data_IF_694255977729
#
_entry.id   IF_694255977729
#
_cell.length_a   1.000
_cell.length_b   1.000
_cell.length_c   1.000
_cell.angle_alpha   90.00
_cell.angle_beta   90.00
_cell.angle_gamma   90.00
#
_symmetry.space_group_name_H-M   'P 1'
#
loop_
_entity.id
_entity.type
_entity.pdbx_description
1 polymer ?
#
# COMPACT_ATOMS: atom_id res chain seq x y z
N UNK A 1 -16.70 -12.40 10.62
CA UNK A 1 -16.73 -13.19 9.79
C UNK A 1 -16.03 -12.02 8.70
N UNK A 2 -14.30 -12.57 8.67
CA UNK A 2 -13.64 -11.75 7.65
C UNK A 2 -14.00 -13.03 6.14
N UNK A 3 -13.72 -12.60 5.28
CA UNK A 3 -13.62 -13.18 4.20
C UNK A 3 -12.18 -13.73 3.49
N UNK A 4 -11.66 -14.22 3.11
CA UNK A 4 -10.40 -14.51 2.92
C UNK A 4 -10.47 -15.40 1.52
N UNK A 5 -9.79 -15.09 0.50
CA UNK A 5 -9.70 -15.88 -0.08
C UNK A 5 -8.51 -14.87 -1.47
N UNK A 6 -7.99 -16.30 -1.94
CA UNK A 6 -7.21 -16.46 -3.45
C UNK A 6 -7.25 -14.73 -4.09
N UNK A 7 -6.39 -13.90 -4.40
CA UNK A 7 -6.69 -12.74 -5.08
C UNK A 7 -6.79 -13.54 -6.36
N UNK A 8 -7.87 -12.57 -7.13
CA UNK A 8 -8.43 -12.81 -8.38
C UNK A 8 -8.67 -11.47 -9.26
N UNK A 9 -8.50 -11.56 -10.68
CA UNK A 9 -8.21 -10.20 -11.21
C UNK A 9 -9.10 -10.72 -12.37
N UNK A 10 -10.31 -9.53 -12.57
CA UNK A 10 -10.98 -10.09 -14.24
C UNK A 10 -10.62 -8.40 -14.35
N UNK A 11 -10.07 -8.30 -16.33
CA UNK A 11 -9.97 -6.95 -16.87
C UNK A 11 -9.84 -7.21 -17.99
N UNK A 12 -10.76 -6.12 -18.58
CA UNK A 12 -10.77 -5.89 -19.86
C UNK A 12 -10.29 -4.53 -20.28
N UNK A 13 -9.43 -4.49 -21.64
CA UNK A 13 -8.98 -3.11 -21.49
C UNK A 13 -9.03 -3.11 -23.20
N UNK A 14 -10.12 -1.93 -23.71
CA UNK A 14 -10.48 -1.78 -24.75
C UNK A 14 -9.50 -0.48 -25.13
N UNK A 15 -9.10 -0.63 -26.32
CA UNK A 15 -8.19 0.56 -26.87
C UNK A 15 -8.89 0.46 -28.25
N UNK A 16 -9.16 2.19 -28.45
CA UNK A 16 -9.29 2.77 -29.83
C UNK A 16 -8.32 3.49 -30.01
N UNK A 17 -7.73 3.11 -31.20
CA UNK A 17 -6.99 4.02 -32.37
C UNK A 17 -7.35 5.13 -32.95
N UNK A 18 -6.26 5.85 -33.48
CA UNK A 18 -6.70 7.15 -34.18
C UNK A 18 -7.14 6.81 -35.36
N UNK A 19 -6.95 5.90 -36.38
CA UNK A 19 -7.37 5.13 -37.55
C UNK A 19 -8.75 4.83 -37.03
N UNK A 20 -9.39 4.77 -36.13
CA UNK A 20 -10.79 4.14 -35.42
C UNK A 20 -10.90 2.27 -35.69
N UNK A 21 -9.61 1.54 -35.29
CA UNK A 21 -9.23 0.59 -35.20
C UNK A 21 -9.56 0.49 -33.57
N UNK A 22 -10.02 -0.97 -33.04
CA UNK A 22 -10.22 -1.30 -31.72
C UNK A 22 -9.36 -2.39 -31.71
N UNK A 23 -8.55 -2.45 -30.69
CA UNK A 23 -8.19 -3.73 -29.89
C UNK A 23 -8.86 -3.81 -28.29
N UNK A 24 -9.01 -5.49 -28.57
CA UNK A 24 -9.84 -5.73 -26.63
C UNK A 24 -8.14 -6.78 -26.14
N UNK A 25 -7.76 -6.41 -24.90
CA UNK A 25 -7.10 -6.70 -24.15
C UNK A 25 -8.14 -7.73 -22.89
N UNK A 26 -8.14 -8.77 -22.64
CA UNK A 26 -8.71 -9.59 -21.78
C UNK A 26 -7.82 -10.60 -20.47
N UNK A 27 -8.15 -10.72 -19.42
CA UNK A 27 -7.26 -11.35 -18.58
C UNK A 27 -7.90 -13.27 -19.15
N UNK A 28 -6.96 -14.18 -19.21
CA UNK A 28 -7.16 -15.11 -19.75
C UNK A 28 -5.69 -15.80 -19.25
N UNK A 29 -5.64 -17.10 -20.22
CA UNK A 29 -4.70 -18.10 -19.34
C UNK A 29 -2.93 -18.04 -19.78
N UNK A 30 -3.27 -16.91 -20.85
CA UNK A 30 -1.82 -15.89 -21.20
C UNK A 30 -1.27 -15.71 -20.37
N UNK A 31 -2.42 -14.68 -19.41
CA UNK A 31 -1.32 -14.22 -18.10
C UNK A 31 -0.49 -14.94 -17.24
N UNK A 32 0.50 -14.38 -16.99
CA UNK A 32 1.35 -14.73 -15.76
C UNK A 32 1.20 -13.91 -14.54
N UNK A 33 1.30 -14.78 -13.37
CA UNK A 33 1.00 -14.09 -11.63
C UNK A 33 2.84 -14.26 -11.08
N UNK A 34 2.93 -13.88 -10.24
CA UNK A 34 3.99 -14.02 -9.40
C UNK A 34 3.37 -13.56 -7.75
N UNK A 35 4.44 -13.47 -6.71
CA UNK A 35 4.09 -12.51 -5.44
C UNK A 35 5.13 -11.28 -5.76
N UNK A 36 5.10 -10.33 -4.66
CA UNK A 36 6.03 -8.90 -5.10
C UNK A 36 6.02 -8.62 -3.03
N UNK A 37 6.10 -7.14 -3.09
CA UNK A 37 6.34 -6.51 -2.20
C UNK A 37 4.79 -6.18 -1.08
N UNK A 38 3.75 -6.76 -1.50
CA UNK A 38 2.70 -6.55 -0.47
C UNK A 38 2.58 -7.92 -0.22
N UNK A 39 2.78 -8.19 1.37
CA UNK A 39 2.51 -9.33 2.01
C UNK A 39 1.16 -9.36 2.69
N UNK A 40 0.70 -8.24 2.96
CA UNK A 40 -0.63 -8.58 3.86
C UNK A 40 -1.48 -7.26 3.47
N UNK A 41 -2.53 -7.39 3.18
CA UNK A 41 -3.92 -5.63 3.04
C UNK A 41 -5.04 -6.41 3.29
N UNK A 42 -5.61 -5.76 4.45
CA UNK A 42 -6.72 -5.72 5.08
C UNK A 42 -7.49 -4.30 5.42
N UNK A 43 -8.29 -3.87 5.12
CA UNK A 43 -9.13 -2.67 5.88
C UNK A 43 -9.14 -2.72 7.12
N UNK A 44 -9.50 -3.90 7.88
CA UNK A 44 -9.41 -3.74 9.48
C UNK A 44 -8.20 -3.86 10.09
N UNK A 45 -7.14 -4.36 9.67
CA UNK A 45 -5.85 -5.02 9.94
C UNK A 45 -4.61 -3.75 9.57
N UNK A 46 -4.58 -3.13 8.63
CA UNK A 46 -3.42 -2.27 7.37
C UNK A 46 -3.20 -3.52 6.62
N UNK A 47 -1.87 -2.67 6.11
CA UNK A 47 -0.72 -3.23 5.16
C UNK A 47 -0.22 -3.74 5.59
N UNK A 48 0.94 -5.11 5.44
CA UNK A 48 2.23 -5.33 5.39
C UNK A 48 3.35 -4.95 3.70
N UNK A 49 4.36 -4.50 3.71
CA UNK A 49 4.89 -3.96 2.62
C UNK A 49 6.71 -4.30 2.93
N UNK A 50 7.00 -4.57 1.89
CA UNK A 50 8.56 -5.35 1.97
C UNK A 50 9.33 -4.92 0.57
N UNK A 51 9.73 -3.64 0.77
CA UNK A 51 10.02 -2.96 -0.59
C UNK A 51 11.36 -3.68 -0.67
N UNK A 52 12.41 -4.63 -0.41
CA UNK A 52 13.25 -5.80 -0.83
C UNK A 52 12.78 -6.86 -1.54
N UNK A 53 11.59 -6.79 -1.92
CA UNK A 53 10.78 -7.69 -2.47
C UNK A 53 10.11 -7.35 -4.07
N UNK A 54 10.32 -5.72 -4.14
CA UNK A 54 10.35 -4.87 -5.12
C UNK A 54 10.43 -5.75 -6.58
N UNK A 55 9.98 -5.66 -7.56
CA UNK A 55 10.57 -6.42 -8.88
C UNK A 55 10.79 -5.14 -10.10
N UNK A 56 11.93 -4.81 -9.98
CA UNK A 56 12.12 -3.74 -10.27
C UNK A 56 12.18 -3.72 -12.16
N UNK A 57 10.97 -2.52 -12.96
CA UNK A 57 11.33 -2.68 -13.79
C UNK A 57 9.59 -3.79 -14.86
N UNK A 58 8.89 -4.20 -13.57
CA UNK A 58 7.93 -5.42 -14.26
C UNK A 58 6.57 -4.49 -15.34
N UNK A 59 6.50 -3.05 -14.83
CA UNK A 59 5.61 -2.62 -15.38
C UNK A 59 6.14 -1.79 -16.95
N UNK A 60 7.58 -2.42 -17.85
CA UNK A 60 8.32 -1.67 -18.40
C UNK A 60 8.29 -3.11 -20.30
N UNK A 61 8.26 -2.03 -21.03
CA UNK A 61 7.84 -3.54 -22.50
C UNK A 61 9.27 -4.27 -22.11
N UNK A 62 9.31 -5.38 -22.53
CA UNK A 62 10.53 -6.08 -22.32
C UNK A 62 11.23 -6.60 -21.04
N UNK A 63 10.52 -6.50 -20.24
CA UNK A 63 10.38 -6.97 -18.84
C UNK A 63 10.68 -8.62 -19.01
N UNK A 64 11.27 -9.32 -18.54
CA UNK A 64 11.67 -10.77 -18.96
C UNK A 64 11.03 -11.26 -17.54
N UNK A 65 9.70 -11.64 -17.62
CA UNK A 65 9.19 -12.39 -16.61
C UNK A 65 8.71 -14.16 -16.71
N UNK A 66 9.87 -14.88 -17.85
CA UNK A 66 10.13 -16.27 -17.80
C UNK A 66 10.25 -16.83 -16.45
N UNK A 67 10.51 -16.43 -14.94
CA UNK A 67 10.34 -17.12 -13.69
C UNK A 67 8.64 -16.86 -13.33
N UNK A 68 7.93 -16.21 -13.88
CA UNK A 68 6.40 -15.71 -13.04
C UNK A 68 5.79 -17.16 -13.88
N UNK A 69 4.93 -17.84 -13.05
CA UNK A 69 3.70 -18.46 -13.08
C UNK A 69 2.44 -18.57 -13.94
N UNK A 70 2.28 -19.06 -14.98
CA UNK A 70 0.70 -18.63 -15.60
C UNK A 70 -0.23 -18.72 -14.32
N UNK A 71 -1.04 -17.61 -15.01
CA UNK A 71 -2.88 -17.42 -14.46
C UNK A 71 -3.59 -18.56 -14.27
N UNK A 72 -4.25 -18.87 -13.52
CA UNK A 72 -5.09 -19.98 -13.24
C UNK A 72 -6.64 -19.44 -13.46
N UNK A 73 -7.21 -20.10 -14.66
CA UNK A 73 -8.37 -20.07 -14.62
C UNK A 73 -9.23 -19.89 -13.88
N UNK A 74 -10.65 -19.48 -13.18
CA UNK A 74 -11.12 -19.50 -12.04
C UNK A 74 -12.55 -19.06 -12.48
N UNK A 75 -13.49 -20.39 -11.92
CA UNK A 75 -14.85 -19.59 -12.29
C UNK A 75 -15.05 -18.26 -11.92
N UNK A 76 -15.81 -17.76 -13.00
CA UNK A 76 -16.24 -16.02 -12.23
C UNK A 76 -17.22 -16.51 -11.21
N UNK A 77 -17.08 -14.85 -10.49
CA UNK A 77 -18.21 -14.74 -9.70
C UNK A 77 -19.78 -14.43 -10.57
N UNK A 78 -21.21 -14.78 -9.98
CA UNK A 78 -22.33 -15.23 -10.36
C UNK A 78 -22.59 -13.10 -10.29
N UNK A 79 -23.04 -12.87 -11.88
CA UNK A 79 -23.84 -11.70 -11.66
C UNK A 79 -23.78 -11.22 -13.22
N UNK A 80 -23.85 -9.61 -12.81
CA UNK A 80 -23.54 -9.10 -14.20
C UNK A 80 -22.76 -7.88 -13.73
N UNK A 81 -21.91 -7.45 -15.09
CA UNK A 81 -20.60 -6.34 -14.41
C UNK A 81 -21.24 -5.38 -15.27
N UNK A 82 -21.08 -4.20 -14.28
CA UNK A 82 -21.63 -2.71 -13.93
C UNK A 82 -20.86 -2.18 -14.14
N UNK A 83 -20.67 -0.93 -14.92
CA UNK A 83 -19.82 0.19 -14.20
C UNK A 83 -19.90 0.97 -12.37
N UNK A 84 -19.08 0.93 -11.94
CA UNK A 84 -19.05 1.35 -10.45
C UNK A 84 -19.67 2.88 -10.44
N UNK A 85 -20.67 2.68 -9.63
CA UNK A 85 -21.94 3.81 -9.13
C UNK A 85 -21.48 4.92 -8.27
N UNK A 86 -20.33 4.18 -7.30
CA UNK A 86 -19.94 5.16 -6.40
C UNK A 86 -19.02 6.07 -6.68
N UNK A 87 -18.60 7.13 -6.57
CA UNK A 87 -17.38 8.12 -6.57
C UNK A 87 -16.36 7.30 -6.33
N UNK A 88 -15.27 7.47 -7.75
CA UNK A 88 -14.28 7.18 -6.60
C UNK A 88 -13.76 7.79 -5.27
N UNK A 89 -12.69 6.87 -4.46
CA UNK A 89 -12.02 7.51 -3.71
C UNK A 89 -10.67 8.31 -3.97
N UNK A 90 -10.63 9.27 -3.57
CA UNK A 90 -9.73 10.49 -4.17
C UNK A 90 -9.13 11.39 -2.78
N UNK A 91 -7.74 11.46 -2.94
CA UNK A 91 -6.94 12.68 -2.30
C UNK A 91 -7.65 13.79 -2.16
N UNK A 92 -8.70 14.26 -1.24
CA UNK A 92 -8.96 15.58 -1.51
C UNK A 92 -8.18 16.82 -0.78
N UNK A 93 -7.28 16.49 0.15
CA UNK A 93 -6.59 17.11 1.25
C UNK A 93 -5.41 16.39 1.43
N UNK A 94 -4.03 17.04 1.39
CA UNK A 94 -2.90 16.41 2.31
C UNK A 94 -2.71 17.43 3.18
N UNK A 95 -2.66 16.67 4.61
CA UNK A 95 -2.42 17.54 5.93
C UNK A 95 -0.76 16.92 6.73
N UNK A 96 -0.29 17.96 7.35
CA UNK A 96 1.00 17.68 8.15
C UNK A 96 0.25 17.75 9.32
N UNK A 97 1.26 17.08 10.23
CA UNK A 97 1.07 16.90 11.45
C UNK A 97 1.70 18.18 12.43
N UNK A 98 0.59 18.42 13.11
CA UNK A 98 0.70 19.82 13.91
C UNK A 98 1.85 19.67 15.01
N UNK A 99 1.85 18.60 15.28
CA UNK A 99 3.00 18.17 16.71
C UNK A 99 4.13 16.77 16.30
N UNK A 100 5.25 16.51 16.46
CA UNK A 100 5.98 15.14 16.93
C UNK A 100 6.11 15.32 18.35
N UNK A 101 6.21 14.11 18.65
CA UNK A 101 6.50 14.04 20.06
C UNK A 101 7.48 12.37 19.90
N UNK A 102 8.90 12.57 20.52
CA UNK A 102 9.29 11.43 20.78
C UNK A 102 8.87 11.03 22.11
N UNK A 103 9.13 9.58 21.90
CA UNK A 103 8.40 8.51 23.01
C UNK A 103 9.18 8.00 23.99
N UNK A 104 10.31 7.59 23.42
CA UNK A 104 11.30 6.63 23.67
C UNK A 104 12.56 6.88 22.49
N UNK A 105 13.29 6.11 22.37
CA UNK A 105 14.40 6.22 21.15
C UNK A 105 14.05 5.38 19.81
N UNK A 106 12.84 5.00 19.63
CA UNK A 106 12.40 4.34 18.54
C UNK A 106 10.86 4.74 18.58
N UNK A 107 10.35 5.47 19.38
CA UNK A 107 9.07 5.15 18.93
C UNK A 107 8.46 7.22 19.29
N UNK A 108 7.79 7.42 17.77
CA UNK A 108 7.47 8.78 17.72
C UNK A 108 5.99 8.91 17.85
N UNK A 109 5.21 10.18 17.99
CA UNK A 109 3.84 10.17 18.44
C UNK A 109 3.44 11.40 18.05
N UNK A 110 2.64 11.15 16.10
CA UNK A 110 2.61 11.87 15.16
C UNK A 110 0.72 12.92 15.62
N UNK A 111 0.94 14.54 15.97
CA UNK A 111 -0.87 14.47 16.55
C UNK A 111 -1.26 15.49 14.92
N UNK A 112 -1.83 14.73 14.61
CA UNK A 112 -2.94 16.11 13.49
C UNK A 112 -3.88 16.90 14.09
N UNK A 113 -4.31 18.15 13.06
CA UNK A 113 -5.08 18.99 13.58
C UNK A 113 -6.76 18.56 14.39
N UNK A 114 -7.34 17.45 13.23
CA UNK A 114 -8.92 17.25 13.34
C UNK A 114 -8.06 15.62 12.91
N UNK A 115 -9.54 14.82 12.97
CA UNK A 115 -9.81 13.13 12.91
C UNK A 115 -9.96 13.69 10.96
N UNK A 116 -9.15 12.59 10.70
CA UNK A 116 -8.57 12.05 9.55
C UNK A 116 -9.39 10.84 9.06
N UNK A 117 -9.80 10.55 7.86
CA UNK A 117 -10.50 9.11 6.74
C UNK A 117 -9.20 9.21 5.99
N UNK A 118 -8.41 8.34 5.91
CA UNK A 118 -7.34 8.40 5.01
C UNK A 118 -6.00 7.84 5.88
N UNK A 119 -5.16 7.82 4.87
CA UNK A 119 -3.85 7.01 5.11
C UNK A 119 -2.47 7.94 5.02
N UNK A 120 -1.49 7.13 5.36
CA UNK A 120 -0.36 8.08 5.53
C UNK A 120 0.98 7.71 4.36
N UNK A 121 1.39 8.74 4.12
CA UNK A 121 2.29 9.07 3.27
C UNK A 121 3.77 9.34 3.95
N UNK A 122 4.74 8.48 3.67
CA UNK A 122 5.89 8.37 4.48
C UNK A 122 7.33 8.59 3.40
N UNK A 123 8.51 9.29 3.98
CA UNK A 123 9.23 9.63 3.49
C UNK A 123 10.43 9.34 4.77
N UNK A 124 11.06 8.17 4.59
CA UNK A 124 12.30 7.65 5.16
C UNK A 124 13.55 7.46 4.67
N UNK A 125 14.37 7.28 5.61
CA UNK A 125 15.65 6.64 5.24
C UNK A 125 16.22 5.79 6.12
N UNK A 126 17.10 4.35 5.80
CA UNK A 126 17.44 3.53 6.54
C UNK A 126 17.92 2.40 5.77
N UNK A 127 18.61 1.33 6.62
CA UNK A 127 19.00 0.24 5.88
C UNK A 127 18.25 -0.98 5.63
N UNK A 128 18.40 -1.44 4.86
CA UNK A 128 17.67 -2.29 3.87
C UNK A 128 17.02 -3.36 5.38
N UNK A 129 15.89 -3.69 5.31
CA UNK A 129 15.56 -4.68 6.47
C UNK A 129 14.82 -3.85 7.59
N UNK A 130 15.30 -2.65 7.66
CA UNK A 130 14.95 -1.60 9.06
C UNK A 130 13.20 -1.74 8.75
N UNK A 131 12.67 -1.66 9.67
CA UNK A 131 11.42 -1.55 9.24
C UNK A 131 10.12 0.02 10.18
N UNK A 132 9.52 0.25 9.91
CA UNK A 132 8.33 1.30 10.05
C UNK A 132 6.94 0.70 10.52
N UNK A 133 6.92 0.76 11.35
CA UNK A 133 5.35 0.15 11.98
C UNK A 133 4.53 1.55 12.46
N UNK A 134 3.27 1.74 11.90
CA UNK A 134 2.03 2.86 11.74
C UNK A 134 1.13 2.46 12.47
N UNK A 135 1.10 2.75 13.75
CA UNK A 135 -0.53 2.60 14.26
C UNK A 135 -0.96 3.81 14.54
N UNK A 136 -2.43 3.67 14.45
CA UNK A 136 -3.47 4.21 13.69
C UNK A 136 -4.27 4.68 15.03
N UNK A 137 -4.76 5.66 15.46
CA UNK A 137 -5.32 6.18 16.73
C UNK A 137 -5.99 7.44 16.77
N UNK A 138 -7.45 7.07 17.20
CA UNK A 138 -8.17 8.03 16.99
C UNK A 138 -8.60 9.10 18.60
N UNK A 139 -9.54 9.81 18.42
CA UNK A 139 -9.44 11.01 19.40
C UNK A 139 -9.86 10.00 20.75
N UNK A 140 -9.03 10.77 21.72
CA UNK A 140 -9.33 9.93 23.30
C UNK A 140 -8.57 8.88 23.48
N UNK A 141 -7.21 8.49 22.56
CA UNK A 141 -6.25 7.88 22.04
C UNK A 141 -7.25 6.04 21.96
N UNK A 142 -8.22 6.38 21.26
CA UNK A 142 -8.92 4.72 21.42
C UNK A 142 -8.18 3.98 20.30
N UNK A 143 -7.88 2.57 20.10
CA UNK A 143 -6.54 1.79 19.74
C UNK A 143 -7.73 1.24 18.53
N UNK A 144 -8.09 1.20 17.39
CA UNK A 144 -8.65 0.50 16.95
C UNK A 144 -7.88 -1.42 16.14
N UNK A 145 -6.36 -1.06 16.50
CA UNK A 145 -5.71 -2.50 16.30
C UNK A 145 -5.20 -2.53 15.07
N UNK A 146 -5.36 -1.33 13.81
CA UNK A 146 -4.71 -0.90 12.82
C UNK A 146 -3.67 -0.29 12.70
N UNK A 147 -2.62 -1.16 12.09
CA UNK A 147 -1.57 -0.67 11.58
C UNK A 147 -0.99 -1.81 10.34
N UNK A 148 0.02 -0.49 9.86
CA UNK A 148 0.90 -0.55 8.50
C UNK A 148 2.29 -0.78 8.94
N UNK A 149 2.93 -1.84 7.80
CA UNK A 149 4.10 -2.07 8.23
C UNK A 149 5.27 -1.64 6.78
N UNK A 150 5.78 -1.02 6.92
CA UNK A 150 6.90 -0.93 6.06
C UNK A 150 8.37 -1.28 6.01
N UNK A 151 8.79 -2.33 5.21
CA UNK A 151 10.46 -3.03 5.27
C UNK A 151 11.20 -2.33 4.44
N UNK A 152 12.15 -1.25 4.75
CA UNK A 152 13.00 -0.56 3.80
C UNK A 152 13.76 -1.56 2.76
N UNK A 153 13.97 -1.11 1.54
CA UNK A 153 14.62 -1.41 0.89
C UNK A 153 16.71 -1.14 1.10
N UNK A 154 16.64 -0.25 1.96
CA UNK A 154 17.90 0.60 1.74
C UNK A 154 18.35 1.36 0.36
N UNK A 155 19.69 2.04 1.10
CA UNK A 155 20.06 2.47 -0.08
C UNK A 155 19.36 3.97 -0.51
N UNK A 156 18.87 4.93 0.38
CA UNK A 156 18.71 5.92 -0.17
C UNK A 156 17.27 6.38 0.95
N UNK A 157 17.00 7.41 0.18
CA UNK A 157 15.39 7.91 0.78
C UNK A 157 14.32 7.59 -0.07
N UNK A 158 13.26 6.91 0.51
CA UNK A 158 12.38 6.01 0.03
C UNK A 158 11.03 7.09 0.62
N UNK A 159 10.06 6.95 -0.19
CA UNK A 159 8.57 6.96 0.03
C UNK A 159 7.65 5.87 -0.13
N UNK A 160 6.84 6.11 0.87
CA UNK A 160 5.85 4.77 0.97
C UNK A 160 4.63 4.78 1.11
N UNK A 161 3.52 4.31 0.73
CA UNK A 161 2.22 5.07 1.27
C UNK A 161 1.21 3.61 0.87
N UNK A 162 0.50 3.29 1.82
CA UNK A 162 -0.30 1.95 1.42
C UNK A 162 -1.60 2.12 0.66
N UNK A 163 -1.64 0.81 -0.55
CA UNK A 163 -2.40 0.91 -1.59
C UNK A 163 -3.83 0.33 -1.46
N UNK A 164 -4.13 -0.54 -0.04
CA UNK A 164 -5.44 -1.38 -0.32
C UNK A 164 -6.39 -0.86 0.69
N UNK A 165 -5.74 -0.21 2.23
CA UNK A 165 -6.10 0.60 3.61
C UNK A 165 -6.71 1.76 3.33
N UNK A 166 -6.88 2.19 4.35
CA UNK A 166 -7.22 3.60 4.67
C UNK A 166 -7.48 3.35 6.28
N UNK A 167 -7.06 4.57 6.96
CA UNK A 167 -7.49 4.35 8.63
C UNK A 167 -8.42 5.81 9.08
N UNK A 168 -8.89 5.57 10.50
CA UNK A 168 -9.51 6.59 10.79
C UNK A 168 -8.99 7.09 12.00
N UNK A 169 -8.19 8.25 12.11
CA UNK A 169 -7.16 8.64 12.70
C UNK A 169 -6.93 10.49 13.39
N UNK A 170 -6.58 10.36 14.33
CA UNK A 170 -6.10 11.81 15.15
C UNK A 170 -5.00 11.36 15.24
N UNK A 171 -3.74 10.43 15.57
CA UNK A 171 -2.39 10.34 16.03
C UNK A 171 -2.12 9.36 15.28
N UNK A 172 -0.91 8.85 14.51
CA UNK A 172 0.12 8.25 14.59
C UNK A 172 1.14 7.81 15.20
N UNK A 173 1.58 6.47 15.90
CA UNK A 173 2.55 6.35 16.52
C UNK A 173 3.05 5.38 15.88
N UNK A 174 4.10 5.92 15.43
CA UNK A 174 5.71 5.66 14.59
C UNK A 174 6.52 5.11 15.46
N UNK A 175 6.60 3.68 15.05
CA UNK A 175 7.57 2.70 15.83
C UNK A 175 9.23 2.23 14.53
N UNK A 176 10.04 2.59 14.98
CA UNK A 176 10.97 2.40 14.24
C UNK A 176 11.60 1.26 14.64
N UNK A 177 12.18 0.01 13.79
CA UNK A 177 12.65 -1.33 14.23
C UNK A 177 14.22 -1.03 13.90
N UNK A 178 15.20 -0.43 13.97
CA UNK A 178 16.34 -0.62 13.71
C UNK A 178 17.01 -1.91 13.35
N UNK A 179 18.16 -2.28 12.47
CA UNK A 179 18.78 -3.34 12.68
C UNK A 179 19.98 -3.35 13.20
N UNK A 180 20.42 -1.95 13.26
CA UNK A 180 21.40 -1.32 13.83
C UNK A 180 21.35 -0.10 14.03
N UNK A 181 21.77 0.42 15.35
CA UNK A 181 21.25 1.76 15.90
C UNK A 181 22.16 3.20 15.37
N UNK A 182 21.38 3.43 14.50
CA UNK A 182 21.25 4.97 14.15
C UNK A 182 20.00 5.78 13.78
N UNK A 183 19.64 6.84 14.54
CA UNK A 183 18.46 7.51 14.28
C UNK A 183 18.72 8.36 13.10
N UNK A 184 18.08 8.37 12.15
CA UNK A 184 18.16 9.41 10.80
C UNK A 184 16.57 9.90 10.83
N UNK A 185 16.61 11.48 10.64
CA UNK A 185 14.99 11.89 10.55
C UNK A 185 14.06 11.39 9.94
N UNK A 186 12.75 11.05 10.07
CA UNK A 186 11.79 10.36 9.86
C UNK A 186 11.41 11.45 8.97
N UNK A 187 10.69 12.14 8.18
CA UNK A 187 9.97 12.69 8.04
C UNK A 187 8.62 12.21 7.32
N UNK A 188 7.43 12.71 8.17
CA UNK A 188 6.25 12.32 7.67
C UNK A 188 5.63 13.27 6.73
N UNK A 189 5.22 13.19 5.60
CA UNK A 189 4.60 14.14 4.32
C UNK A 189 3.20 13.27 4.40
N UNK A 190 1.97 13.81 4.78
CA UNK A 190 0.89 13.25 4.79
C UNK A 190 -0.34 14.37 3.78
#
# INVERSE_FOLDING_TARGET
CMWYDTPRLLCQLEIEYTDGSTELVVTDDSWKTTTGPLLHDAIFTGEEYDARLELDGWNRNGYKDSSWKKALLVRAPKGSLHAQLAPHEKIIRILQPVSCEQKDDSTYWYAFPEMISGWAHIKVQGNAGDRIKLRFVGEEKNDFGQVDLYTLRGGGVEQWEPRFTWHTFRYIEVTVSYTHLRAHETVLDL
#
